data_IF_755386349807
#
_entry.id   IF_755386349807
#
_cell.length_a   1.000
_cell.length_b   1.000
_cell.length_c   1.000
_cell.angle_alpha   90.00
_cell.angle_beta   90.00
_cell.angle_gamma   90.00
#
_symmetry.space_group_name_H-M   'P 1'
#
loop_
_entity.id
_entity.type
_entity.pdbx_description
1 polymer ?
#
# COMPACT_ATOMS: atom_id res chain seq x y z
N UNK A 1 -37.77 7.76 -59.75
CA UNK A 1 -38.25 6.57 -58.27
C UNK A 1 -36.44 6.23 -57.83
N UNK A 2 -35.64 6.50 -57.07
CA UNK A 2 -34.73 6.54 -56.99
C UNK A 2 -34.91 6.25 -55.22
N UNK A 3 -34.72 4.93 -54.30
CA UNK A 3 -35.05 5.02 -52.78
C UNK A 3 -33.31 5.12 -52.71
N UNK A 4 -33.00 5.99 -51.79
CA UNK A 4 -32.26 6.16 -51.36
C UNK A 4 -32.05 4.89 -49.66
N UNK A 5 -30.57 3.81 -50.20
CA UNK A 5 -31.00 2.73 -49.15
C UNK A 5 -29.69 3.62 -47.98
N UNK A 6 -30.44 3.83 -46.68
CA UNK A 6 -29.09 4.53 -45.47
C UNK A 6 -28.99 3.17 -45.22
N UNK A 7 -27.91 2.88 -45.09
CA UNK A 7 -27.09 1.77 -44.03
C UNK A 7 -26.63 2.29 -43.18
N UNK A 8 -27.27 1.95 -42.23
CA UNK A 8 -26.93 2.38 -40.39
C UNK A 8 -25.67 1.14 -40.20
N UNK A 9 -24.40 1.69 -40.11
CA UNK A 9 -23.64 0.35 -39.73
C UNK A 9 -23.14 0.54 -38.42
N UNK A 10 -24.21 -0.05 -37.50
CA UNK A 10 -23.99 -0.33 -35.87
C UNK A 10 -22.32 -0.82 -35.94
N UNK A 11 -21.67 -0.08 -35.09
CA UNK A 11 -20.31 -0.22 -35.39
C UNK A 11 -20.67 -0.33 -33.42
N UNK A 12 -20.69 -2.34 -33.62
CA UNK A 12 -20.59 -3.28 -32.29
C UNK A 12 -19.03 -2.49 -31.67
N UNK A 13 -18.76 -1.68 -30.63
CA UNK A 13 -17.41 -1.20 -30.00
C UNK A 13 -17.77 -2.66 -28.99
N UNK A 14 -17.36 -3.55 -29.43
CA UNK A 14 -16.57 -4.69 -28.59
C UNK A 14 -16.05 -3.74 -26.85
N UNK A 15 -16.54 -3.35 -26.03
CA UNK A 15 -15.89 -3.13 -24.92
C UNK A 15 -14.89 -3.91 -24.36
N UNK A 16 -13.91 -3.83 -24.73
CA UNK A 16 -13.10 -4.93 -23.99
C UNK A 16 -12.61 -4.98 -22.40
N UNK A 17 -13.64 -4.76 -21.42
CA UNK A 17 -13.68 -4.77 -20.22
C UNK A 17 -12.03 -6.14 -19.93
N UNK A 18 -10.70 -5.56 -19.37
CA UNK A 18 -10.16 -5.45 -19.05
C UNK A 18 -10.18 -6.11 -17.53
N UNK A 19 -10.09 -7.06 -17.48
CA UNK A 19 -10.68 -7.60 -16.11
C UNK A 19 -9.02 -7.59 -15.44
N UNK A 20 -8.98 -7.05 -14.23
CA UNK A 20 -7.80 -6.62 -13.42
C UNK A 20 -7.60 -8.07 -12.81
N UNK A 21 -6.13 -8.65 -12.49
CA UNK A 21 -6.26 -9.63 -11.53
C UNK A 21 -5.64 -9.37 -10.32
N UNK A 22 -6.61 -10.67 -9.51
CA UNK A 22 -5.74 -10.68 -7.51
C UNK A 22 -5.00 -10.83 -7.47
N UNK A 23 -4.53 -9.79 -6.66
CA UNK A 23 -2.69 -9.58 -6.54
C UNK A 23 -2.73 -9.48 -4.97
N UNK A 24 -2.04 -10.34 -4.59
CA UNK A 24 -1.29 -9.56 -2.85
C UNK A 24 -0.22 -9.47 -2.49
N UNK A 25 -0.04 -9.33 -1.56
CA UNK A 25 1.52 -9.11 -0.44
C UNK A 25 1.01 -8.97 1.18
N UNK A 26 2.23 -9.83 1.62
CA UNK A 26 2.16 -9.61 3.12
C UNK A 26 3.55 -8.83 3.73
N UNK A 27 3.90 -8.20 4.68
CA UNK A 27 4.83 -7.73 5.41
C UNK A 27 4.98 -7.38 7.04
N UNK A 28 5.71 -8.19 7.26
CA UNK A 28 6.43 -8.26 8.98
C UNK A 28 6.92 -7.44 9.06
N UNK A 29 7.31 -7.10 10.53
CA UNK A 29 8.51 -6.28 11.34
C UNK A 29 8.28 -6.17 12.62
N UNK A 30 9.74 -5.57 13.22
CA UNK A 30 9.29 -4.82 14.34
C UNK A 30 10.12 -3.19 14.48
N UNK A 31 9.13 -2.90 14.96
CA UNK A 31 9.75 -0.82 15.23
C UNK A 31 10.28 -0.80 16.39
N UNK A 32 11.46 -0.01 16.57
CA UNK A 32 12.11 0.26 17.99
C UNK A 32 12.06 1.66 17.98
N UNK A 33 11.90 2.43 19.14
CA UNK A 33 12.04 3.68 19.66
C UNK A 33 12.61 3.83 20.08
N UNK A 34 14.15 4.37 19.81
CA UNK A 34 15.32 4.06 20.82
C UNK A 34 15.79 2.69 21.45
N UNK A 35 15.66 2.49 22.92
CA UNK A 35 16.41 1.47 22.91
C UNK A 35 15.04 0.46 23.60
N UNK A 36 14.02 0.57 23.09
CA UNK A 36 12.45 0.30 23.63
C UNK A 36 11.79 -0.17 22.61
N UNK A 37 11.14 -0.86 22.32
CA UNK A 37 9.86 -1.35 21.37
C UNK A 37 9.39 -0.30 21.13
N UNK A 38 8.95 0.04 20.03
CA UNK A 38 7.60 0.90 19.50
C UNK A 38 6.19 0.45 19.37
N UNK A 39 5.91 0.44 20.65
CA UNK A 39 3.94 0.10 20.90
C UNK A 39 3.04 1.12 20.21
N UNK A 40 2.18 1.12 19.60
CA UNK A 40 0.83 1.39 19.26
C UNK A 40 0.84 2.43 18.26
N UNK A 41 2.29 2.05 17.13
CA UNK A 41 2.35 2.72 16.09
C UNK A 41 1.49 2.55 14.98
N UNK A 42 0.98 3.48 14.28
CA UNK A 42 -0.10 3.27 13.28
C UNK A 42 0.42 2.53 11.98
N UNK A 43 0.65 1.37 11.47
CA UNK A 43 1.22 1.44 9.98
C UNK A 43 -0.15 1.13 8.85
N UNK A 44 -0.35 1.52 7.79
CA UNK A 44 -0.87 0.97 6.82
C UNK A 44 -0.29 0.81 5.29
N UNK A 45 -0.85 -0.21 4.85
CA UNK A 45 -0.20 -0.96 3.83
C UNK A 45 -1.10 0.09 2.53
N UNK A 46 -0.57 0.14 1.53
CA UNK A 46 -1.40 0.78 0.02
C UNK A 46 -0.44 0.02 -0.82
N UNK A 47 -2.15 -0.19 -1.80
CA UNK A 47 -1.34 -0.02 -3.36
C UNK A 47 -0.81 1.48 -3.42
N UNK A 48 -0.16 1.61 -4.39
CA UNK A 48 0.81 2.65 -4.96
C UNK A 48 -0.25 2.69 -6.18
N UNK A 49 -1.10 4.48 -6.35
CA UNK A 49 -0.86 4.90 -7.96
C UNK A 49 -0.26 6.00 -7.92
N UNK A 50 -0.78 5.84 -9.65
CA UNK A 50 0.25 7.35 -10.00
C UNK A 50 -0.65 8.12 -10.18
N UNK A 51 -1.85 7.86 -10.72
CA UNK A 51 -3.23 8.81 -11.32
C UNK A 51 -3.75 8.63 -10.50
N UNK A 52 -4.22 7.86 -9.61
CA UNK A 52 -5.21 8.12 -8.52
C UNK A 52 -4.39 7.91 -6.86
N UNK A 53 -5.67 8.34 -5.94
CA UNK A 53 -5.21 8.35 -4.71
C UNK A 53 -4.91 6.17 -4.53
N UNK A 54 -3.90 6.44 -3.65
CA UNK A 54 -3.13 5.14 -2.83
C UNK A 54 -4.55 4.79 -2.18
N UNK A 55 -4.75 2.97 -2.82
CA UNK A 55 -6.08 2.10 -2.58
C UNK A 55 -4.98 1.89 -1.00
N UNK A 56 -6.51 2.26 0.38
CA UNK A 56 -5.68 1.05 1.36
C UNK A 56 -6.01 -0.27 1.07
N UNK A 57 -5.30 -1.25 1.69
CA UNK A 57 -5.01 -2.55 1.43
C UNK A 57 -5.31 -3.26 3.09
N UNK A 58 -4.65 -2.54 4.36
CA UNK A 58 -4.78 -3.16 5.40
C UNK A 58 -4.44 -2.30 6.57
N UNK A 59 -4.11 -1.95 7.38
CA UNK A 59 -3.90 -1.09 9.22
C UNK A 59 -3.64 -2.06 10.21
N UNK A 60 -2.75 -1.68 10.90
CA UNK A 60 -2.63 -2.27 11.98
C UNK A 60 -1.79 -1.47 12.49
N UNK A 61 -1.64 -2.08 14.13
CA UNK A 61 -0.53 -0.84 14.97
C UNK A 61 0.35 -2.40 15.84
N UNK A 62 1.17 -1.65 16.27
CA UNK A 62 2.56 -2.97 16.47
C UNK A 62 2.03 -2.82 17.71
N UNK A 63 2.25 -3.65 18.50
CA UNK A 63 1.75 -4.85 19.65
C UNK A 63 2.66 -4.01 20.60
N UNK A 64 2.86 -4.68 21.88
CA UNK A 64 3.75 -4.54 23.02
C UNK A 64 5.06 -4.53 23.04
N UNK A 65 5.81 -5.98 21.80
CA UNK A 65 6.93 -5.97 21.73
C UNK A 65 7.38 -5.52 19.95
N UNK A 66 6.38 -4.20 19.61
CA UNK A 66 6.57 -3.46 18.51
C UNK A 66 6.57 -4.23 17.46
N UNK A 67 6.01 -5.81 17.34
CA UNK A 67 5.61 -6.65 16.45
C UNK A 67 4.68 -6.12 15.18
N UNK A 68 4.64 -5.65 13.95
CA UNK A 68 3.84 -6.13 13.46
C UNK A 68 3.28 -6.78 12.22
N UNK A 69 2.38 -7.04 11.43
CA UNK A 69 2.15 -8.04 10.29
C UNK A 69 1.05 -7.49 9.34
N UNK A 70 1.13 -7.06 8.28
CA UNK A 70 -0.09 -6.97 7.15
C UNK A 70 0.02 -7.59 6.22
N UNK A 71 -1.79 -7.66 5.95
CA UNK A 71 -1.73 -8.86 4.71
C UNK A 71 -2.34 -7.73 3.43
N UNK A 72 -2.43 -7.46 2.54
CA UNK A 72 -3.35 -6.89 1.60
C UNK A 72 -3.65 -7.50 0.30
N UNK A 73 -4.81 -7.28 -0.34
CA UNK A 73 -5.17 -7.69 -1.43
C UNK A 73 -5.98 -6.53 -2.20
N UNK A 74 -5.61 -6.66 -3.76
CA UNK A 74 -6.15 -5.62 -4.44
C UNK A 74 -6.64 -6.52 -6.08
N UNK A 75 -7.51 -6.18 -6.42
CA UNK A 75 -8.01 -6.38 -8.14
C UNK A 75 -7.16 -5.03 -8.75
N UNK A 76 -6.19 -5.52 -9.74
CA UNK A 76 -5.47 -4.49 -10.79
C UNK A 76 -4.87 -5.67 -12.11
N UNK A 77 -5.38 -4.24 -13.29
CA UNK A 77 -5.08 -4.34 -14.44
C UNK A 77 -3.21 -4.66 -14.64
N UNK A 78 -2.89 -3.64 -13.99
CA UNK A 78 -1.46 -3.55 -13.95
C UNK A 78 -0.73 -4.42 -12.92
N UNK A 79 0.49 -4.77 -12.45
CA UNK A 79 1.02 -5.66 -10.87
C UNK A 79 1.06 -4.31 -10.19
N UNK A 80 0.51 -4.82 -8.71
CA UNK A 80 0.55 -3.46 -7.67
C UNK A 80 1.62 -2.83 -7.09
N UNK A 81 1.95 -2.15 -6.81
CA UNK A 81 3.05 -1.19 -6.13
C UNK A 81 3.13 -1.55 -4.55
N UNK A 82 3.22 -1.61 -3.84
CA UNK A 82 2.55 -1.85 -2.23
C UNK A 82 3.44 -1.07 -1.83
N UNK A 83 3.16 -0.40 -0.89
CA UNK A 83 4.20 0.28 0.14
C UNK A 83 3.17 -0.02 1.97
N UNK A 84 3.87 0.17 2.61
CA UNK A 84 3.45 0.39 3.67
C UNK A 84 4.20 2.39 4.47
N UNK A 85 3.02 2.50 5.11
CA UNK A 85 3.86 4.16 5.65
C UNK A 85 3.56 3.84 7.41
N UNK A 86 4.17 4.06 7.89
CA UNK A 86 4.50 4.00 9.11
C UNK A 86 4.42 5.54 10.15
N UNK A 87 3.66 5.71 11.04
CA UNK A 87 2.89 7.07 11.28
C UNK A 87 3.43 6.58 12.86
N UNK A 88 4.53 7.64 13.38
CA UNK A 88 4.81 8.02 14.80
C UNK A 88 5.41 8.95 15.19
N UNK A 89 5.46 9.26 16.54
CA UNK A 89 6.16 10.18 17.54
C UNK A 89 7.19 9.97 17.89
N UNK A 90 8.27 9.10 17.77
CA UNK A 90 9.49 9.14 18.07
C UNK A 90 10.53 9.92 17.85
N UNK A 91 10.71 10.51 18.62
CA UNK A 91 11.95 11.53 18.97
C UNK A 91 11.35 12.97 18.61
N UNK A 92 9.67 13.04 18.40
CA UNK A 92 9.20 14.44 17.32
C UNK A 92 8.99 15.10 18.45
N UNK A 93 8.78 15.57 19.76
CA UNK A 93 8.62 15.98 20.74
C UNK A 93 7.54 16.50 20.63
N UNK A 94 6.90 17.68 20.87
CA UNK A 94 5.72 18.19 20.76
C UNK A 94 5.29 19.25 19.07
N UNK A 95 5.09 18.39 18.51
CA UNK A 95 5.16 18.88 17.50
C UNK A 95 3.83 18.18 16.53
N UNK A 96 2.80 18.87 15.54
CA UNK A 96 1.02 18.66 15.64
C UNK A 96 1.49 17.16 14.05
N UNK A 97 0.98 16.36 14.34
CA UNK A 97 1.04 15.52 12.74
C UNK A 97 2.33 14.48 13.08
N UNK A 98 1.78 12.90 13.50
CA UNK A 98 2.96 12.10 13.37
C UNK A 98 3.81 12.44 11.95
N UNK A 99 5.34 11.86 12.25
CA UNK A 99 5.93 11.77 11.46
C UNK A 99 5.76 10.39 10.46
N UNK A 100 6.09 10.66 9.28
CA UNK A 100 5.34 9.33 8.24
C UNK A 100 6.71 8.97 7.72
N UNK A 101 7.02 7.59 7.80
CA UNK A 101 7.81 6.84 6.84
C UNK A 101 7.21 6.11 5.49
N UNK A 102 7.59 6.22 4.47
CA UNK A 102 7.16 5.04 3.52
C UNK A 102 8.04 4.02 3.51
N UNK A 103 7.83 2.80 2.71
CA UNK A 103 8.99 1.87 2.69
C UNK A 103 8.08 0.92 1.48
N UNK A 104 8.54 0.96 0.41
CA UNK A 104 7.46 -0.22 -0.96
C UNK A 104 8.32 -1.45 -0.24
N UNK A 105 6.93 -2.53 -0.92
CA UNK A 105 7.39 -3.98 -0.56
C UNK A 105 8.17 -3.87 -2.04
N UNK A 106 9.30 -5.01 -2.23
CA UNK A 106 9.56 -5.33 -3.03
C UNK A 106 8.50 -6.22 -4.13
N UNK A 107 8.41 -6.05 -5.48
CA UNK A 107 7.38 -7.38 -6.46
C UNK A 107 7.50 -8.34 -6.16
N UNK A 108 8.42 -9.31 -5.75
CA UNK A 108 8.68 -10.27 -5.77
C UNK A 108 7.73 -10.66 -4.61
N UNK A 109 7.80 -9.96 -3.83
CA UNK A 109 7.05 -10.68 -2.68
C UNK A 109 5.26 -10.19 -3.02
N UNK A 110 4.99 -10.34 -4.09
CA UNK A 110 3.45 -9.53 -4.99
C UNK A 110 3.13 -11.56 -5.39
N UNK A 111 2.19 -11.77 -5.27
CA UNK A 111 1.27 -12.78 -5.26
C UNK A 111 0.37 -12.53 -6.26
N UNK A 112 0.39 -13.66 -7.55
CA UNK A 112 -1.08 -13.27 -8.71
C UNK A 112 -2.18 -14.49 -7.66
N UNK A 113 -2.11 -14.47 -6.41
CA UNK A 113 -3.15 -15.09 -5.45
C UNK A 113 -3.81 -13.94 -4.17
N UNK A 114 -5.16 -14.39 -4.70
CA UNK A 114 -6.05 -14.05 -3.01
C UNK A 114 -4.81 -14.08 -2.01
N UNK A 115 -4.12 -14.89 -1.50
CA UNK A 115 -3.41 -14.89 -0.49
C UNK A 115 -2.03 -14.95 -0.90
N UNK A 116 -1.28 -14.33 0.26
CA UNK A 116 0.67 -14.13 -0.65
C UNK A 116 1.20 -15.15 -0.21
N UNK A 117 1.78 -15.67 -0.84
CA UNK A 117 2.86 -16.78 -1.22
C UNK A 117 3.89 -16.50 -0.36
N UNK A 118 4.49 -15.27 -0.29
CA UNK A 118 5.68 -15.17 0.55
C UNK A 118 5.45 -13.96 2.13
N UNK A 119 5.80 -13.45 2.75
CA UNK A 119 5.65 -12.40 3.28
C UNK A 119 7.01 -11.44 3.87
N UNK A 120 7.35 -10.33 2.99
CA UNK A 120 8.54 -9.40 3.35
C UNK A 120 8.76 -9.32 4.65
N UNK A 121 9.91 -9.74 5.26
CA UNK A 121 10.33 -9.48 6.70
C UNK A 121 11.03 -7.91 6.33
N UNK A 122 10.73 -7.41 7.01
CA UNK A 122 11.09 -5.96 6.97
C UNK A 122 12.45 -5.68 8.37
N UNK A 123 12.84 -7.06 8.67
CA UNK A 123 13.44 -6.63 10.14
C UNK A 123 12.79 -5.74 10.95
N UNK A 124 14.16 -5.55 11.69
CA UNK A 124 13.92 -4.26 13.01
C UNK A 124 14.24 -3.12 12.43
N UNK A 125 13.32 -1.79 12.97
CA UNK A 125 13.56 -0.30 12.11
C UNK A 125 13.66 0.61 13.11
N UNK A 126 14.44 1.49 13.39
CA UNK A 126 15.06 2.33 14.03
C UNK A 126 13.85 3.49 14.04
N UNK A 127 12.98 3.51 14.80
CA UNK A 127 12.00 5.35 14.38
C UNK A 127 12.88 6.44 14.62
N UNK A 128 14.12 6.48 15.41
CA UNK A 128 14.72 7.59 16.08
C UNK A 128 15.65 8.40 14.86
N UNK A 129 16.05 7.23 14.20
CA UNK A 129 16.15 7.89 12.72
C UNK A 129 15.42 8.94 11.58
N UNK A 130 16.34 9.65 10.67
CA UNK A 130 16.24 10.52 10.22
C UNK A 130 15.96 9.90 8.62
N UNK A 131 14.76 9.32 7.93
CA UNK A 131 15.16 9.10 6.88
C UNK A 131 14.72 9.85 5.69
N UNK A 132 15.20 9.62 4.44
CA UNK A 132 15.34 10.44 3.11
C UNK A 132 13.67 9.81 2.64
N UNK A 133 13.17 11.46 2.56
CA UNK A 133 11.71 11.24 1.82
C UNK A 133 10.69 11.08 3.11
N UNK A 134 11.11 11.53 4.56
CA UNK A 134 10.45 11.21 5.67
C UNK A 134 9.50 12.17 5.47
N UNK A 135 8.21 12.51 5.52
CA UNK A 135 6.72 13.38 5.48
C UNK A 135 6.22 13.85 6.94
N UNK A 136 5.37 14.55 7.04
CA UNK A 136 4.69 14.47 7.82
C UNK A 136 2.71 14.18 7.39
N UNK A 137 2.24 13.89 8.51
CA UNK A 137 0.55 13.42 8.39
C UNK A 137 -0.47 14.15 9.21
N UNK A 138 -1.35 14.14 8.91
CA UNK A 138 -2.46 14.55 10.03
C UNK A 138 -3.79 13.73 10.06
N UNK A 139 -3.62 13.21 8.69
CA UNK A 139 -5.11 13.02 8.35
C UNK A 139 -4.49 11.46 7.72
N UNK A 140 -4.40 10.18 8.65
CA UNK A 140 -4.01 8.92 8.51
C UNK A 140 -5.45 8.39 8.58
#
# INVERSE_FOLDING_TARGET
MYSRIIFYSFCLFATCQAIGRTQSTAIEGVLLCEDKPAKDVLIKLYDHDTVSPDELMDSAKTDADGHFRLSGTADEISGIEPKINIYHDCDDGILPCQRRITIFIPSKYVSNTKQPSETFNLGRLQLAGKYAGESRDCLH
#
